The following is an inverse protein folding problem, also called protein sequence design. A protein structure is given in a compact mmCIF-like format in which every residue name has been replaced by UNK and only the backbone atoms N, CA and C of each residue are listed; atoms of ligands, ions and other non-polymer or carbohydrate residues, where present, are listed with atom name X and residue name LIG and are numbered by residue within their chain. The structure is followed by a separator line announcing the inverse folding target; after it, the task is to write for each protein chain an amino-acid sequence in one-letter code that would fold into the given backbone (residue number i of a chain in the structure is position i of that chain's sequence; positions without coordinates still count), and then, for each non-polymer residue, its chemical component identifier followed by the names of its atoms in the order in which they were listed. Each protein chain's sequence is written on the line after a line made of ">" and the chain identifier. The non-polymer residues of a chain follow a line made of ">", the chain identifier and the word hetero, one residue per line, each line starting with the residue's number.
data_IF_915836724061
#
_entry.id   IF_915836724061
#
_cell.length_a   1.000
_cell.length_b   1.000
_cell.length_c   1.000
_cell.angle_alpha   90.00
_cell.angle_beta   90.00
_cell.angle_gamma   90.00
#
_symmetry.space_group_name_H-M   'P 1'
#
loop_
_entity.id
_entity.type
_entity.pdbx_description
1 polymer ?
#
# COMPACT_ATOMS: atom_id res chain seq x y z
N UNK A 1 -7.60 -26.55 48.87
CA UNK A 1 -6.24 -25.85 48.49
C UNK A 1 -6.53 -25.19 47.45
N UNK A 2 -7.14 -23.80 47.74
CA UNK A 2 -7.28 -22.64 46.53
C UNK A 2 -6.05 -22.81 45.73
N UNK A 3 -6.18 -22.76 44.57
CA UNK A 3 -5.08 -22.47 43.37
C UNK A 3 -4.60 -20.77 43.40
N UNK A 4 -4.31 -20.26 44.51
CA UNK A 4 -3.68 -18.72 44.20
C UNK A 4 -2.61 -19.01 43.28
N UNK A 5 -2.99 -18.39 42.33
CA UNK A 5 -1.76 -18.61 40.94
C UNK A 5 -2.47 -18.67 39.67
N UNK A 6 -3.35 -19.10 39.19
CA UNK A 6 -4.36 -19.32 37.86
C UNK A 6 -4.61 -17.56 37.60
N UNK A 7 -4.18 -16.93 36.34
CA UNK A 7 -4.83 -15.46 36.05
C UNK A 7 -6.22 -16.11 35.71
N UNK A 8 -7.18 -15.27 36.13
CA UNK A 8 -8.85 -15.37 36.32
C UNK A 8 -8.72 -15.13 35.07
N UNK A 9 -9.46 -16.11 33.98
CA UNK A 9 -9.90 -15.60 32.99
C UNK A 9 -11.07 -15.58 32.52
N UNK A 10 -12.19 -14.89 31.57
CA UNK A 10 -13.04 -14.10 30.99
C UNK A 10 -13.62 -16.16 30.79
N UNK A 11 -15.02 -15.46 30.72
CA UNK A 11 -16.17 -16.88 30.49
C UNK A 11 -15.66 -17.06 29.17
N UNK A 12 -15.60 -16.10 28.02
CA UNK A 12 -14.98 -16.50 26.88
C UNK A 12 -13.61 -16.53 26.58
N UNK A 13 -13.41 -17.70 25.90
CA UNK A 13 -11.69 -17.40 25.38
C UNK A 13 -11.15 -16.42 24.32
N UNK A 14 -12.29 -16.13 23.84
CA UNK A 14 -11.94 -14.56 22.68
C UNK A 14 -12.98 -13.50 23.12
N UNK A 15 -12.60 -13.11 24.38
CA UNK A 15 -13.26 -11.73 25.11
C UNK A 15 -12.39 -10.89 25.17
N UNK A 16 -13.48 -10.09 24.30
CA UNK A 16 -13.43 -8.53 23.33
C UNK A 16 -13.32 -7.38 24.84
N UNK A 17 -13.88 -7.92 25.59
CA UNK A 17 -13.83 -6.89 27.14
C UNK A 17 -14.75 -5.88 26.67
N UNK A 18 -15.72 -6.03 25.91
CA UNK A 18 -16.78 -4.44 25.55
C UNK A 18 -17.65 -4.55 26.31
N UNK A 19 -17.95 -5.68 27.16
CA UNK A 19 -19.12 -5.52 28.23
C UNK A 19 -20.13 -6.98 27.89
N UNK A 20 -19.49 -7.89 27.48
CA UNK A 20 -19.62 -9.95 27.46
C UNK A 20 -19.92 -10.07 28.88
N UNK A 21 -21.20 -11.11 29.17
CA UNK A 21 -21.26 -11.57 30.22
C UNK A 21 -20.54 -12.48 31.15
N UNK A 22 -20.24 -12.12 32.14
CA UNK A 22 -18.84 -12.83 32.87
C UNK A 22 -17.65 -12.20 31.95
N UNK A 23 -17.51 -11.02 31.57
CA UNK A 23 -16.05 -10.53 31.64
C UNK A 23 -14.90 -9.93 32.68
N UNK A 24 -14.12 -10.23 32.79
CA UNK A 24 -13.36 -10.36 33.71
C UNK A 24 -12.47 -8.84 34.33
N UNK A 25 -12.50 -8.47 33.11
CA UNK A 25 -11.66 -6.57 32.93
C UNK A 25 -13.27 -6.02 33.11
N UNK A 26 -13.55 -5.21 34.09
CA UNK A 26 -14.39 -4.60 34.45
C UNK A 26 -13.24 -3.17 34.85
N UNK A 27 -14.56 -2.23 34.02
CA UNK A 27 -14.12 -0.53 33.46
C UNK A 27 -13.73 0.44 34.55
N UNK A 28 -13.20 -0.36 35.81
CA UNK A 28 -12.42 0.38 37.35
C UNK A 28 -11.10 0.19 36.88
N UNK A 29 -10.30 0.64 35.89
CA UNK A 29 -8.72 0.19 35.45
C UNK A 29 -8.72 1.81 34.47
N UNK A 30 -7.78 2.93 35.18
CA UNK A 30 -7.35 3.48 34.63
C UNK A 30 -6.52 3.60 33.21
N UNK A 31 -6.53 2.10 32.59
CA UNK A 31 -6.05 2.06 31.31
C UNK A 31 -7.49 1.85 30.58
N UNK A 32 -8.23 0.90 31.12
CA UNK A 32 -9.61 0.76 30.18
C UNK A 32 -9.69 1.85 28.77
N UNK A 33 -10.03 2.88 29.50
CA UNK A 33 -10.75 3.89 28.29
C UNK A 33 -9.39 3.84 27.26
N UNK A 34 -8.37 3.60 27.60
CA UNK A 34 -6.92 3.70 26.47
C UNK A 34 -7.07 2.43 25.53
N UNK A 35 -7.34 1.41 26.23
CA UNK A 35 -7.12 -0.35 25.59
C UNK A 35 -8.62 0.01 24.53
N UNK A 36 -9.67 0.91 25.17
CA UNK A 36 -10.96 1.17 23.93
C UNK A 36 -10.79 2.07 22.78
N UNK A 37 -9.63 2.99 23.35
CA UNK A 37 -9.58 3.92 22.21
C UNK A 37 -8.46 3.14 21.09
N UNK A 38 -7.53 2.32 21.64
CA UNK A 38 -6.54 1.57 20.47
C UNK A 38 -7.57 0.64 20.31
N UNK A 39 -8.31 0.06 20.22
CA UNK A 39 -9.29 -0.63 19.90
C UNK A 39 -9.80 -0.36 18.82
N UNK A 40 -10.84 0.50 19.01
CA UNK A 40 -11.08 1.17 17.98
C UNK A 40 -10.48 1.83 17.08
N UNK A 41 -9.20 2.35 16.94
CA UNK A 41 -7.94 2.71 16.15
C UNK A 41 -7.82 1.37 15.36
N UNK A 42 -7.31 0.27 15.67
CA UNK A 42 -7.24 -0.91 15.14
C UNK A 42 -8.44 -1.76 13.98
N UNK A 43 -9.55 -1.02 14.71
CA UNK A 43 -10.97 -1.76 13.78
C UNK A 43 -10.84 -0.57 12.75
N UNK A 44 -10.60 0.88 12.54
CA UNK A 44 -10.43 1.46 11.97
C UNK A 44 -9.47 0.89 10.90
N UNK A 45 -8.35 0.92 11.27
CA UNK A 45 -7.13 0.47 10.29
C UNK A 45 -7.35 -0.68 9.93
N UNK A 46 -7.85 -1.89 9.96
CA UNK A 46 -8.10 -3.12 9.46
C UNK A 46 -9.23 -2.65 8.57
N UNK A 47 -10.41 -2.29 9.04
CA UNK A 47 -11.69 -1.75 7.50
C UNK A 47 -10.78 -0.95 6.35
N UNK A 48 -10.03 0.20 6.69
CA UNK A 48 -9.18 0.60 5.94
C UNK A 48 -8.48 -0.01 4.63
N UNK A 49 -7.65 -0.92 5.62
CA UNK A 49 -6.85 -1.60 4.92
C UNK A 49 -7.46 -2.55 3.98
N UNK A 50 -8.61 -3.33 4.51
CA UNK A 50 -9.49 -4.39 3.51
C UNK A 50 -10.28 -3.59 2.44
N UNK A 51 -10.48 -2.16 2.58
CA UNK A 51 -10.90 -1.41 1.74
C UNK A 51 -10.23 -1.25 0.79
N UNK A 52 -8.26 -0.53 0.77
CA UNK A 52 -7.59 -0.41 0.15
C UNK A 52 -6.88 -1.47 -0.63
N UNK A 53 -6.71 -2.70 -0.01
CA UNK A 53 -5.94 -3.87 -0.03
C UNK A 53 -6.50 -5.18 -0.50
N UNK A 54 -7.98 -5.23 -0.37
CA UNK A 54 -8.46 -6.44 -0.10
C UNK A 54 -8.00 -7.47 1.14
N UNK A 55 -8.80 -8.74 1.03
CA UNK A 55 -8.32 -10.14 1.37
C UNK A 55 -6.74 -10.17 0.72
N UNK A 56 -6.22 -10.16 0.29
CA UNK A 56 -4.61 -10.25 0.07
C UNK A 56 -3.67 -9.17 0.95
N UNK A 57 -3.56 -10.20 2.49
CA UNK A 57 -2.23 -10.14 3.26
C UNK A 57 -0.92 -10.96 2.44
N UNK A 58 0.08 -10.11 2.02
CA UNK A 58 1.12 -10.30 1.49
C UNK A 58 1.80 -10.59 2.11
N UNK A 59 2.20 -11.97 3.08
CA UNK A 59 3.22 -11.50 4.04
C UNK A 59 4.63 -11.54 3.39
N UNK A 60 5.66 -10.97 4.23
CA UNK A 60 6.74 -10.31 4.43
C UNK A 60 7.61 -11.60 3.01
N UNK A 61 7.50 -13.10 3.67
CA UNK A 61 8.05 -14.11 3.02
C UNK A 61 7.58 -14.49 2.35
N UNK A 62 8.04 -15.34 0.75
CA UNK A 62 7.46 -16.22 0.09
C UNK A 62 8.06 -17.51 0.19
N UNK A 63 6.92 -18.59 0.69
CA UNK A 63 8.09 -19.99 0.45
C UNK A 63 8.00 -20.29 -0.79
N UNK A 64 9.00 -20.79 -1.40
CA UNK A 64 9.20 -21.53 -2.57
C UNK A 64 9.67 -22.81 -1.74
N UNK A 65 9.90 -24.33 -2.91
CA UNK A 65 9.84 -25.21 -2.70
C UNK A 65 11.48 -25.16 -3.81
N UNK A 66 12.27 -25.86 -2.64
CA UNK A 66 13.98 -25.91 -3.61
C UNK A 66 13.86 -27.20 -4.01
N UNK A 67 15.10 -27.27 -5.03
CA UNK A 67 15.69 -28.90 -5.18
C UNK A 67 15.52 -29.61 -4.04
N UNK A 68 14.82 -31.17 -4.03
CA UNK A 68 14.66 -32.37 -3.11
C UNK A 68 13.45 -31.84 -2.11
N UNK A 69 12.60 -30.84 -2.05
CA UNK A 69 11.93 -30.82 -1.50
C UNK A 69 11.44 -29.86 -0.27
N UNK A 70 12.88 -29.15 0.08
CA UNK A 70 13.17 -28.59 1.07
C UNK A 70 12.38 -27.30 1.02
N UNK A 71 11.16 -26.56 1.50
CA UNK A 71 10.58 -25.22 2.04
C UNK A 71 11.76 -24.09 2.43
N UNK A 72 11.88 -23.33 1.18
CA UNK A 72 12.50 -22.61 1.58
C UNK A 72 11.80 -20.47 1.98
N UNK A 73 12.34 -20.18 3.21
CA UNK A 73 11.46 -18.90 2.53
C UNK A 73 12.50 -17.72 2.43
N UNK A 74 12.15 -17.09 1.23
CA UNK A 74 12.81 -16.13 0.94
C UNK A 74 11.87 -14.74 0.97
N UNK A 75 13.19 -13.55 1.12
CA UNK A 75 12.17 -12.34 1.51
C UNK A 75 11.32 -11.89 -0.06
N UNK A 76 10.08 -11.61 0.22
CA UNK A 76 10.32 -10.95 -1.32
C UNK A 76 9.86 -9.82 -1.94
N UNK A 77 10.27 -10.00 -2.91
CA UNK A 77 11.38 -8.40 -3.86
C UNK A 77 9.63 -7.23 -3.90
N UNK A 78 10.38 -6.87 -3.21
CA UNK A 78 9.51 -5.24 -3.73
C UNK A 78 8.46 -4.93 -4.89
N UNK A 79 7.26 -5.15 -4.89
CA UNK A 79 6.80 -4.97 -6.19
C UNK A 79 6.74 -3.63 -7.17
N UNK A 80 7.22 -3.09 -6.30
CA UNK A 80 7.15 -1.54 -7.47
C UNK A 80 9.11 -1.16 -7.83
N UNK A 81 10.01 -1.83 -6.96
CA UNK A 81 11.52 -1.30 -7.46
C UNK A 81 11.96 -2.29 -8.70
N UNK A 82 11.40 -3.83 -8.55
CA UNK A 82 11.45 -4.54 -9.88
C UNK A 82 10.35 -5.13 -10.65
N UNK A 83 9.59 -3.97 -10.65
CA UNK A 83 8.20 -3.84 -11.84
C UNK A 83 8.41 -3.38 -13.05
N UNK A 84 8.51 -4.18 -13.95
CA UNK A 84 8.76 -4.23 -15.91
C UNK A 84 7.80 -2.98 -15.69
N UNK A 85 8.59 -2.22 -16.26
CA UNK A 85 7.75 -1.32 -17.10
C UNK A 85 7.33 -1.73 -18.41
N UNK A 86 5.99 -0.99 -18.31
CA UNK A 86 4.91 -1.55 -19.80
C UNK A 86 5.84 -1.13 -21.14
N UNK A 87 5.35 -2.06 -21.76
CA UNK A 87 6.03 -1.91 -23.28
C UNK A 87 5.97 -0.55 -23.79
N UNK A 88 4.79 -0.37 -23.65
CA UNK A 88 4.27 1.21 -24.21
C UNK A 88 4.49 2.41 -23.84
N UNK A 89 5.26 2.33 -22.43
CA UNK A 89 5.44 3.67 -21.83
C UNK A 89 6.75 3.54 -21.80
N UNK A 90 7.83 2.14 -21.91
CA UNK A 90 9.12 2.47 -22.69
C UNK A 90 9.31 2.88 -24.08
N UNK A 91 8.04 2.70 -24.66
CA UNK A 91 8.28 3.54 -26.58
C UNK A 91 7.12 4.48 -26.94
N UNK A 92 6.52 5.10 -25.76
CA UNK A 92 6.16 6.15 -25.77
C UNK A 92 6.80 7.61 -24.86
N UNK A 93 7.95 7.32 -24.23
CA UNK A 93 8.85 8.17 -23.78
C UNK A 93 9.65 8.79 -24.32
N UNK A 94 9.68 8.57 -24.95
CA UNK A 94 10.39 9.52 -25.89
C UNK A 94 9.63 10.34 -26.92
N UNK A 95 7.89 10.28 -27.12
CA UNK A 95 6.97 11.19 -27.50
C UNK A 95 6.75 12.22 -25.99
N UNK A 96 6.42 11.89 -24.98
CA UNK A 96 6.54 12.63 -24.05
C UNK A 96 7.63 13.44 -23.27
N UNK A 97 8.53 13.32 -24.03
CA UNK A 97 9.83 14.98 -23.46
C UNK A 97 9.97 15.27 -24.74
N UNK A 98 8.86 15.20 -26.21
CA UNK A 98 9.16 16.53 -26.89
C UNK A 98 7.56 16.85 -26.89
N UNK A 99 6.94 16.26 -26.25
CA UNK A 99 5.35 17.24 -25.82
C UNK A 99 5.91 18.58 -24.52
N UNK A 100 7.14 18.66 -24.08
CA UNK A 100 7.64 19.51 -23.03
C UNK A 100 8.51 20.21 -23.81
N UNK A 101 8.92 20.36 -25.50
CA UNK A 101 9.32 21.23 -25.98
C UNK A 101 8.57 22.04 -27.15
N UNK A 102 7.24 21.62 -27.18
CA UNK A 102 6.84 22.15 -28.13
C UNK A 102 5.81 23.91 -27.73
N UNK A 103 6.28 23.86 -26.12
CA UNK A 103 5.35 25.19 -25.58
C UNK A 103 6.31 26.00 -25.80
N UNK A 104 7.80 26.33 -26.59
CA UNK A 104 8.59 27.33 -26.57
C UNK A 104 9.06 27.93 -27.75
N UNK A 105 9.26 26.65 -28.90
CA UNK A 105 9.86 26.86 -29.96
C UNK A 105 8.97 27.62 -31.25
N UNK A 106 7.96 28.79 -30.80
CA UNK A 106 7.09 29.58 -31.91
C UNK A 106 7.91 30.15 -32.95
N UNK A 107 8.95 30.18 -33.07
CA UNK A 107 10.17 30.94 -33.51
C UNK A 107 9.44 31.32 -34.95
N UNK A 108 8.67 31.50 -35.58
CA UNK A 108 8.00 31.34 -36.88
C UNK A 108 9.14 32.65 -37.98
N UNK A 109 9.41 33.02 -37.67
CA UNK A 109 10.64 34.03 -38.49
C UNK A 109 11.65 33.91 -38.84
N UNK A 110 12.49 32.49 -38.66
CA UNK A 110 13.82 32.46 -39.18
C UNK A 110 13.69 31.11 -40.01
N UNK A 111 12.31 30.81 -40.66
CA UNK A 111 11.90 29.36 -41.26
C UNK A 111 12.17 29.73 -42.93
N UNK A 112 13.76 29.19 -43.72
CA UNK A 112 13.94 29.81 -45.01
C UNK A 112 12.87 29.31 -46.29
N UNK A 113 11.97 28.53 -45.59
CA UNK A 113 10.98 28.21 -46.30
C UNK A 113 9.34 28.98 -46.23
N UNK A 114 9.21 29.98 -45.56
CA UNK A 114 8.31 31.07 -44.85
C UNK A 114 8.60 31.60 -45.80
N UNK A 115 10.47 32.42 -45.46
CA UNK A 115 10.55 33.60 -46.33
C UNK A 115 10.88 33.30 -47.75
N UNK A 116 10.80 32.45 -48.47
CA UNK A 116 10.91 32.41 -49.98
C UNK A 116 9.35 32.50 -50.49
N UNK A 117 8.61 31.64 -49.85
CA UNK A 117 6.86 31.80 -50.17
C UNK A 117 6.34 33.25 -50.20
N UNK A 118 6.88 33.86 -49.25
CA UNK A 118 6.89 35.94 -49.16
C UNK A 118 7.85 36.52 -49.89
N UNK A 119 8.61 36.36 -50.67
CA UNK A 119 9.46 37.09 -51.74
C UNK A 119 9.17 36.49 -53.23
N UNK A 120 8.29 35.14 -53.44
CA UNK A 120 7.63 34.91 -54.53
C UNK A 120 6.30 35.56 -54.84
N UNK A 121 5.76 36.20 -53.72
CA UNK A 121 4.38 36.88 -53.90
C UNK A 121 4.35 38.24 -53.57
N UNK A 122 5.63 38.87 -54.10
CA UNK A 122 5.82 40.74 -54.59
C UNK A 122 6.41 40.52 -56.10
#
# INVERSE_FOLDING_TARGET
>A
MLKDGEPAKCAFSNCLHLGEPGCLVKGDWERYPYYLQLLDEIKIREEFQLRTIGTKREGDVRCKVGDKGVVQAEPRLEPKKYRRQSRKSVNQSFLDGLDELDEDDMLEDDNPILRAMREENQ
#
